data_IF_824708501659
#
_entry.id   IF_824708501659
#
_cell.length_a   1.000
_cell.length_b   1.000
_cell.length_c   1.000
_cell.angle_alpha   90.00
_cell.angle_beta   90.00
_cell.angle_gamma   90.00
#
_symmetry.space_group_name_H-M   'P 1'
#
loop_
_entity.id
_entity.type
_entity.pdbx_description
1 polymer ?
#
# COMPACT_ATOMS: atom_id res chain seq x y z
N UNK A 1 -11.13 -6.03 -23.28
CA UNK A 1 -10.08 -6.17 -22.29
C UNK A 1 -10.53 -6.59 -21.02
N UNK A 2 -11.50 -6.72 -20.37
CA UNK A 2 -12.04 -6.58 -19.17
C UNK A 2 -11.74 -7.87 -18.25
N UNK A 3 -11.64 -9.16 -18.82
CA UNK A 3 -11.51 -10.24 -17.84
C UNK A 3 -10.14 -10.65 -17.40
N UNK A 4 -9.19 -10.38 -18.42
CA UNK A 4 -7.42 -10.67 -18.02
C UNK A 4 -7.04 -10.24 -17.15
N UNK A 5 -7.64 -8.71 -17.05
CA UNK A 5 -6.90 -7.33 -16.22
C UNK A 5 -7.36 -7.71 -14.41
N UNK A 6 -8.90 -7.93 -14.69
CA UNK A 6 -9.25 -8.44 -12.87
C UNK A 6 -9.47 -9.44 -12.68
N UNK A 7 -8.65 -10.39 -13.05
CA UNK A 7 -7.99 -11.86 -12.94
C UNK A 7 -6.81 -11.62 -12.15
N UNK A 8 -5.74 -11.01 -13.09
CA UNK A 8 -4.22 -10.19 -12.49
C UNK A 8 -4.07 -9.74 -11.35
N UNK A 9 -5.51 -8.71 -11.10
CA UNK A 9 -5.25 -7.85 -10.07
C UNK A 9 -5.85 -8.56 -8.51
N UNK A 10 -6.70 -9.35 -9.22
CA UNK A 10 -7.02 -10.64 -8.44
C UNK A 10 -6.12 -11.42 -7.11
N UNK A 11 -5.06 -12.17 -8.53
CA UNK A 11 -3.89 -12.67 -8.10
C UNK A 11 -3.04 -12.10 -7.39
N UNK A 12 -2.93 -10.64 -7.97
CA UNK A 12 -1.99 -10.02 -7.17
C UNK A 12 -2.33 -9.57 -5.52
N UNK A 13 -3.76 -9.23 -5.42
CA UNK A 13 -4.68 -9.25 -3.91
C UNK A 13 -4.31 -10.05 -3.32
N UNK A 14 -4.43 -11.59 -3.64
CA UNK A 14 -4.33 -12.57 -3.08
C UNK A 14 -2.73 -13.22 -2.42
N UNK A 15 -2.06 -12.68 -3.32
CA UNK A 15 -0.54 -12.81 -3.04
C UNK A 15 0.23 -11.99 -1.94
N UNK A 16 -0.07 -10.57 -2.16
CA UNK A 16 -0.15 -9.62 -1.10
C UNK A 16 -0.98 -9.97 0.01
N UNK A 17 -2.02 -9.90 0.48
CA UNK A 17 -2.44 -10.86 1.31
C UNK A 17 -2.17 -11.39 1.89
N UNK A 18 -1.63 -12.13 1.46
CA UNK A 18 -1.06 -13.35 2.83
C UNK A 18 0.79 -12.27 2.80
N UNK A 19 1.40 -12.08 2.27
CA UNK A 19 2.96 -11.24 2.11
C UNK A 19 2.89 -10.33 3.11
N UNK A 20 1.69 -9.41 3.18
CA UNK A 20 1.79 -7.99 4.02
C UNK A 20 2.04 -8.23 5.64
N UNK A 21 1.95 -9.64 5.94
CA UNK A 21 1.25 -10.00 7.24
C UNK A 21 2.96 -10.35 7.64
N UNK A 22 3.62 -10.76 7.04
CA UNK A 22 4.88 -10.63 7.36
C UNK A 22 5.92 -9.46 7.22
N UNK A 23 5.54 -8.81 6.37
CA UNK A 23 6.21 -7.19 5.91
C UNK A 23 6.17 -6.41 6.99
N UNK A 24 5.12 -6.75 7.43
CA UNK A 24 4.42 -5.28 8.85
C UNK A 24 5.11 -6.06 10.41
N UNK A 25 5.52 -7.38 9.96
CA UNK A 25 5.44 -7.92 11.53
C UNK A 25 7.58 -7.29 11.40
N UNK A 26 7.36 -6.91 12.82
CA UNK A 26 8.91 -6.50 13.04
C UNK A 26 9.77 -7.60 13.67
N UNK A 27 10.79 -7.40 12.92
CA UNK A 27 12.21 -8.17 12.33
C UNK A 27 11.87 -8.97 14.38
N UNK A 28 12.11 -10.67 14.31
CA UNK A 28 11.76 -10.99 15.56
C UNK A 28 10.72 -11.15 16.46
N UNK A 29 9.74 -10.53 16.21
CA UNK A 29 8.44 -10.45 16.57
C UNK A 29 7.80 -10.89 16.41
N UNK A 30 6.34 -11.00 17.09
CA UNK A 30 4.73 -11.66 16.38
C UNK A 30 4.07 -10.40 16.61
N UNK A 31 2.51 -9.98 15.65
CA UNK A 31 1.89 -9.15 16.14
C UNK A 31 1.10 -9.66 16.89
N UNK A 32 0.51 -8.83 17.29
CA UNK A 32 -0.50 -8.58 18.81
C UNK A 32 -1.46 -7.79 18.88
N UNK A 33 -2.26 -7.98 18.45
CA UNK A 33 -3.10 -9.67 18.42
C UNK A 33 -2.58 -10.61 17.29
N UNK A 34 -2.40 -11.82 16.84
CA UNK A 34 -2.08 -12.26 15.96
C UNK A 34 -2.70 -12.25 14.62
N UNK A 35 -2.44 -11.17 13.65
CA UNK A 35 -3.37 -11.56 12.00
C UNK A 35 -2.86 -12.92 11.60
N UNK A 36 -4.28 -13.43 10.91
CA UNK A 36 -4.41 -14.20 10.12
C UNK A 36 -4.49 -14.05 8.85
N UNK A 37 -3.26 -14.86 7.82
CA UNK A 37 -3.02 -14.05 6.89
C UNK A 37 -3.94 -14.55 5.68
N UNK A 38 -4.65 -15.18 5.23
CA UNK A 38 -5.63 -15.22 4.50
C UNK A 38 -7.29 -15.03 4.87
N UNK A 39 -7.18 -13.78 5.87
CA UNK A 39 -8.54 -13.10 6.92
C UNK A 39 -8.20 -11.73 6.64
N UNK A 40 -9.38 -11.20 6.41
CA UNK A 40 -9.14 -9.58 6.61
C UNK A 40 -9.40 -9.18 7.77
N UNK A 41 -10.46 -9.87 8.55
CA UNK A 41 -11.51 -9.30 9.36
C UNK A 41 -10.76 -8.78 10.77
N UNK A 42 -9.52 -9.15 10.93
CA UNK A 42 -8.71 -8.73 12.07
C UNK A 42 -7.68 -7.88 11.64
N UNK A 43 -7.70 -7.13 10.67
CA UNK A 43 -7.09 -6.05 10.14
C UNK A 43 -7.69 -4.73 9.95
N UNK A 44 -7.17 -3.59 9.34
CA UNK A 44 -8.03 -2.24 9.63
C UNK A 44 -7.29 -1.63 10.86
N UNK A 45 -8.51 -0.74 10.98
CA UNK A 45 -8.64 0.39 11.95
C UNK A 45 -8.96 -0.33 13.87
N UNK A 46 -9.42 -2.24 13.39
CA UNK A 46 -9.28 -2.67 14.55
C UNK A 46 -7.88 -3.16 15.49
N UNK A 47 -6.64 -3.04 14.34
CA UNK A 47 -5.55 -3.94 14.89
C UNK A 47 -4.89 -3.25 14.77
N UNK A 48 -3.53 -3.01 15.83
CA UNK A 48 -2.71 -1.64 16.50
C UNK A 48 -1.66 -1.59 15.44
N UNK A 49 -0.94 -2.31 14.49
CA UNK A 49 -0.48 -2.41 13.66
C UNK A 49 -0.94 -1.58 11.86
N UNK A 50 -2.42 -2.69 11.70
CA UNK A 50 -2.53 -2.27 10.35
C UNK A 50 -3.67 -0.82 10.45
N UNK A 51 -4.20 -0.01 11.91
CA UNK A 51 -4.70 0.79 12.03
C UNK A 51 -3.68 2.03 12.12
N UNK A 52 -2.27 1.94 12.82
CA UNK A 52 -1.05 2.39 12.56
C UNK A 52 -0.83 3.27 11.37
N UNK A 53 -0.44 1.84 10.64
CA UNK A 53 -0.03 1.98 8.97
C UNK A 53 -1.47 2.50 8.03
N UNK A 54 -2.45 2.70 8.51
CA UNK A 54 -3.34 3.10 7.58
C UNK A 54 -4.32 4.37 8.43
N UNK A 55 -3.92 4.52 9.76
CA UNK A 55 -3.57 5.89 10.03
C UNK A 55 -3.44 7.03 9.56
N UNK A 56 -4.00 8.33 9.17
CA UNK A 56 -3.68 9.37 7.95
C UNK A 56 -2.37 9.90 8.82
N UNK A 57 -1.53 10.64 8.51
CA UNK A 57 -0.44 11.47 8.98
C UNK A 57 -0.62 13.15 9.69
N UNK A 58 -1.71 13.28 9.54
CA UNK A 58 -2.27 14.31 9.90
C UNK A 58 -3.43 13.93 11.61
N UNK A 59 -3.45 12.41 11.96
CA UNK A 59 -4.13 12.06 13.04
C UNK A 59 -3.21 11.76 13.91
N UNK A 60 -3.55 11.82 14.80
CA UNK A 60 -2.68 10.75 15.96
C UNK A 60 -3.28 9.56 16.18
N UNK A 61 -2.35 8.62 15.94
CA UNK A 61 -2.73 7.19 16.16
C UNK A 61 -2.78 6.75 18.09
N UNK A 62 -1.97 7.62 18.83
CA UNK A 62 -1.58 7.87 19.97
C UNK A 62 -3.27 7.79 20.48
N UNK A 63 -3.87 8.90 20.32
CA UNK A 63 -5.03 9.24 20.55
C UNK A 63 -6.26 8.11 20.83
N UNK A 64 -6.49 7.38 22.02
CA UNK A 64 -7.68 6.72 21.80
C UNK A 64 -9.33 6.69 21.36
N UNK A 65 -9.42 8.49 21.29
CA UNK A 65 -10.60 8.70 20.62
C UNK A 65 -10.62 8.73 18.99
N UNK A 66 -9.55 8.75 18.26
CA UNK A 66 -9.08 8.93 17.24
C UNK A 66 -8.95 7.52 16.52
N UNK A 67 -8.70 6.02 17.56
CA UNK A 67 -8.76 4.97 17.78
C UNK A 67 -10.19 4.62 17.21
N UNK A 68 -10.72 4.74 18.13
CA UNK A 68 -12.40 4.18 18.27
C UNK A 68 -13.04 5.32 17.27
N UNK A 69 -12.65 6.39 17.37
CA UNK A 69 -13.77 7.07 15.99
C UNK A 69 -13.27 6.39 14.12
N UNK A 70 -12.08 6.13 14.04
CA UNK A 70 -11.65 5.41 12.94
C UNK A 70 -12.05 3.94 12.56
N UNK A 71 -12.31 3.11 13.99
CA UNK A 71 -12.79 2.37 14.11
C UNK A 71 -14.16 1.22 13.90
N UNK A 72 -14.61 2.61 14.55
CA UNK A 72 -16.66 2.65 14.49
C UNK A 72 -16.86 3.28 13.11
N UNK A 73 -15.90 3.74 12.23
CA UNK A 73 -16.68 4.34 11.22
C UNK A 73 -17.08 6.13 11.01
N UNK A 74 -17.32 6.44 12.86
CA UNK A 74 -17.49 8.13 13.15
C UNK A 74 -16.62 9.18 12.59
N UNK A 75 -15.12 8.69 12.52
CA UNK A 75 -14.24 9.16 11.67
C UNK A 75 -13.75 8.83 10.29
N UNK A 76 -14.23 9.19 9.41
CA UNK A 76 -13.93 8.43 8.16
C UNK A 76 -12.79 9.04 7.36
N UNK A 77 -11.34 8.97 7.28
CA UNK A 77 -10.49 9.61 6.50
C UNK A 77 -10.62 10.05 4.84
N UNK A 78 -10.77 10.97 4.79
CA UNK A 78 -11.34 12.06 3.45
C UNK A 78 -10.09 11.29 2.70
N UNK A 79 -10.25 11.03 0.94
CA UNK A 79 -9.38 10.46 0.21
C UNK A 79 -7.81 11.17 0.49
N UNK A 80 -7.95 12.57 0.17
CA UNK A 80 -6.57 13.74 0.37
C UNK A 80 -6.31 13.38 1.75
N UNK A 81 -5.87 12.70 2.26
CA UNK A 81 -5.51 12.12 3.82
C UNK A 81 -4.80 11.13 3.92
N UNK A 82 -3.44 11.18 2.90
CA UNK A 82 -2.30 10.38 3.33
C UNK A 82 -2.45 9.29 4.25
N UNK A 83 -2.53 7.92 3.98
CA UNK A 83 -1.94 7.03 5.02
C UNK A 83 -0.46 7.08 5.27
N UNK A 84 0.39 6.65 6.60
CA UNK A 84 1.23 6.62 7.20
C UNK A 84 2.33 5.60 6.51
N UNK A 85 1.59 4.58 6.14
CA UNK A 85 2.62 3.43 4.74
C UNK A 85 2.72 3.88 4.05
N UNK A 86 2.28 4.86 3.38
CA UNK A 86 3.55 5.92 2.12
C UNK A 86 4.99 6.31 2.81
N UNK A 87 4.84 6.57 3.79
CA UNK A 87 6.06 7.45 3.60
C UNK A 87 7.24 6.55 4.32
N UNK A 88 8.38 6.88 3.61
CA UNK A 88 9.59 6.40 4.39
C UNK A 88 9.74 6.07 5.84
N UNK A 89 9.74 4.75 6.23
CA UNK A 89 9.56 4.75 8.14
C UNK A 89 8.40 4.89 8.60
N UNK A 90 7.79 5.28 8.00
CA UNK A 90 5.82 5.45 8.60
C UNK A 90 5.68 6.76 9.16
N UNK A 91 6.76 7.55 8.60
CA UNK A 91 6.92 8.75 9.36
C UNK A 91 6.69 10.03 8.55
N UNK A 92 6.03 11.28 9.01
CA UNK A 92 5.47 12.05 8.56
C UNK A 92 5.86 13.45 8.47
N UNK A 93 6.46 14.37 8.14
CA UNK A 93 7.32 15.75 8.05
C UNK A 93 6.09 16.25 7.57
N UNK A 94 5.51 17.58 8.78
CA UNK A 94 5.13 18.67 8.50
C UNK A 94 5.62 19.81 7.93
N UNK A 95 6.82 19.77 7.94
CA UNK A 95 7.96 21.30 7.34
C UNK A 95 8.12 20.80 5.87
N UNK A 96 8.03 19.09 5.52
CA UNK A 96 8.65 19.04 4.16
C UNK A 96 7.33 18.11 3.81
N UNK A 97 6.46 17.79 3.67
CA UNK A 97 5.17 16.52 2.79
C UNK A 97 5.63 15.49 2.14
N UNK A 98 6.65 16.09 1.16
CA UNK A 98 7.24 15.08 0.20
C UNK A 98 8.21 14.08 0.79
N UNK A 99 8.94 14.59 2.28
CA UNK A 99 10.41 13.73 2.51
C UNK A 99 9.33 12.50 2.74
N UNK A 100 10.21 11.34 2.05
CA UNK A 100 9.92 10.02 2.07
C UNK A 100 8.37 9.67 1.55
N UNK A 101 7.81 10.49 0.94
CA UNK A 101 6.50 9.68 0.26
C UNK A 101 6.63 8.96 -0.49
N UNK A 102 5.76 7.86 -0.62
CA UNK A 102 5.83 7.06 -1.84
C UNK A 102 7.18 6.43 -1.43
N UNK A 103 7.75 6.04 -0.32
CA UNK A 103 9.07 5.65 -0.53
C UNK A 103 9.39 4.85 0.73
N UNK A 104 7.89 3.74 0.96
CA UNK A 104 7.97 2.91 2.26
C UNK A 104 8.45 1.87 1.80
N UNK A 105 9.06 1.08 2.66
CA UNK A 105 9.38 0.06 2.79
C UNK A 105 8.48 -0.99 1.95
N UNK A 106 6.90 -0.83 2.33
CA UNK A 106 6.30 -1.59 2.22
C UNK A 106 5.54 -1.55 0.54
N UNK A 107 5.81 -0.25 0.26
CA UNK A 107 5.21 -0.44 -0.93
C UNK A 107 6.42 -0.90 -2.28
N UNK A 108 7.82 -0.90 -1.81
CA UNK A 108 9.09 -1.31 -2.04
C UNK A 108 8.96 -2.93 -2.89
N UNK A 109 8.69 -3.55 -1.44
CA UNK A 109 8.47 -5.31 -0.88
C UNK A 109 7.00 -5.09 -2.13
N UNK A 110 6.06 -4.72 -1.94
CA UNK A 110 4.99 -4.87 -2.95
C UNK A 110 4.53 -4.87 -4.09
N UNK A 111 5.32 -3.67 -4.45
CA UNK A 111 6.28 -3.43 -6.25
C UNK A 111 6.96 -4.57 -6.69
N UNK A 112 7.94 -5.13 -5.91
CA UNK A 112 8.55 -6.50 -6.46
C UNK A 112 8.43 -7.55 -6.11
N UNK A 113 6.85 -8.16 -5.68
CA UNK A 113 6.29 -8.75 -5.24
C UNK A 113 5.24 -8.97 -6.36
N UNK A 114 4.79 -8.20 -6.84
CA UNK A 114 3.61 -8.07 -8.10
C UNK A 114 4.83 -8.08 -9.42
N UNK A 115 5.77 -7.44 -9.48
CA UNK A 115 6.24 -6.93 -10.91
C UNK A 115 7.77 -7.92 -11.11
N UNK A 116 8.47 -8.01 -10.00
CA UNK A 116 9.69 -8.69 -10.17
C UNK A 116 9.45 -10.12 -10.11
N UNK A 117 9.03 -10.62 -8.55
CA UNK A 117 9.03 -11.88 -8.34
C UNK A 117 8.76 -11.71 -6.87
N UNK A 118 7.77 -13.00 -7.11
CA UNK A 118 7.09 -13.19 -5.51
C UNK A 118 8.80 -13.39 -4.39
N UNK A 119 9.88 -14.33 -5.17
CA UNK A 119 10.70 -14.64 -4.37
C UNK A 119 12.20 -13.73 -4.22
N UNK A 120 12.14 -12.37 -5.02
CA UNK A 120 12.57 -11.82 -5.35
C UNK A 120 12.88 -10.77 -3.56
N UNK A 121 11.82 -10.78 -2.82
CA UNK A 121 11.53 -10.32 -1.31
C UNK A 121 12.50 -10.71 -0.17
N UNK A 122 13.11 -12.03 -0.54
CA UNK A 122 13.95 -12.34 0.60
C UNK A 122 15.87 -12.70 -0.05
N UNK A 123 15.54 -12.51 -1.27
CA UNK A 123 17.44 -12.33 -1.85
C UNK A 123 17.64 -13.93 -1.89
N UNK A 124 17.06 -14.74 -1.79
CA UNK A 124 17.51 -16.42 -2.05
C UNK A 124 17.08 -16.56 -3.52
N UNK A 125 18.27 -17.25 -3.86
CA UNK A 125 18.50 -17.70 -5.39
C UNK A 125 17.24 -18.45 -6.20
N UNK A 126 16.59 -17.59 -7.08
CA UNK A 126 15.46 -18.09 -7.96
C UNK A 126 15.27 -19.44 -8.49
N UNK A 127 14.53 -20.37 -7.59
CA UNK A 127 13.82 -21.57 -8.68
C UNK A 127 12.39 -20.82 -8.73
N UNK A 128 12.55 -20.38 -10.16
CA UNK A 128 11.15 -20.23 -10.15
C UNK A 128 10.84 -20.70 -12.00
N UNK A 129 10.01 -21.74 -12.17
CA UNK A 129 9.78 -22.38 -13.07
C UNK A 129 8.67 -21.97 -14.24
N UNK A 130 8.42 -20.33 -13.62
CA UNK A 130 7.50 -19.59 -14.80
C UNK A 130 8.02 -18.28 -14.19
N UNK A 131 8.36 -17.74 -15.66
CA UNK A 131 9.23 -16.72 -15.72
C UNK A 131 8.59 -15.44 -15.04
N UNK A 132 9.16 -14.75 -14.28
CA UNK A 132 9.47 -13.62 -13.56
C UNK A 132 7.96 -12.77 -14.62
N UNK A 133 7.45 -12.12 -14.18
CA UNK A 133 5.94 -11.28 -14.72
C UNK A 133 6.91 -10.16 -15.13
N UNK A 134 8.23 -9.72 -14.72
CA UNK A 134 8.67 -8.55 -15.44
C UNK A 134 9.45 -8.75 -16.72
N UNK A 135 9.60 -9.82 -17.10
CA UNK A 135 9.47 -10.72 -18.71
C UNK A 135 8.27 -10.70 -19.33
N UNK A 136 7.02 -10.48 -18.44
CA UNK A 136 5.71 -10.83 -19.30
C UNK A 136 5.25 -9.55 -19.14
N UNK A 137 5.40 -8.25 -18.84
CA UNK A 137 5.31 -7.17 -19.44
C UNK A 137 6.94 -6.93 -19.48
N UNK A 138 7.40 -5.80 -20.50
CA UNK A 138 8.58 -5.22 -20.80
C UNK A 138 8.36 -3.68 -20.05
N UNK A 139 8.04 -3.60 -18.47
CA UNK A 139 8.76 -2.89 -17.53
C UNK A 139 9.91 -2.28 -17.35
N UNK A 140 10.83 -1.32 -17.94
CA UNK A 140 12.24 -0.97 -17.79
C UNK A 140 11.69 -0.27 -17.02
N UNK A 141 10.99 0.11 -16.66
CA UNK A 141 11.45 1.82 -15.25
C UNK A 141 9.35 1.44 -14.21
N UNK A 142 9.82 1.79 -13.28
CA UNK A 142 8.62 2.53 -12.51
C UNK A 142 7.40 3.81 -13.08
N UNK A 143 6.61 3.79 -12.69
CA UNK A 143 5.98 4.59 -13.63
C UNK A 143 4.83 5.45 -12.63
N UNK A 144 4.20 6.58 -12.58
CA UNK A 144 3.15 7.01 -11.69
C UNK A 144 1.74 6.12 -11.73
N UNK A 145 1.23 5.48 -13.01
CA UNK A 145 0.26 4.15 -12.34
C UNK A 145 0.69 2.95 -11.44
N UNK A 146 1.92 2.77 -11.83
CA UNK A 146 2.68 1.19 -11.17
C UNK A 146 2.45 1.70 -9.70
N UNK A 147 3.13 3.11 -9.12
CA UNK A 147 3.22 3.18 -7.99
C UNK A 147 1.89 3.78 -7.00
N UNK A 148 0.58 3.85 -7.85
CA UNK A 148 -0.57 4.20 -7.57
C UNK A 148 -1.35 3.18 -7.09
N UNK A 149 -0.94 1.73 -8.57
CA UNK A 149 -1.40 0.53 -8.35
C UNK A 149 -1.13 -0.18 -6.78
N UNK A 150 0.01 0.34 -6.54
CA UNK A 150 0.81 -0.93 -5.66
C UNK A 150 0.37 -0.29 -3.91
N UNK A 151 0.15 1.34 -4.04
CA UNK A 151 -0.12 1.77 -2.93
C UNK A 151 -1.62 1.46 -3.00
N UNK A 152 -2.05 1.24 -3.97
CA UNK A 152 -4.14 1.03 -4.14
C UNK A 152 -3.92 -0.82 -2.99
N UNK A 153 -3.18 -1.72 -4.00
CA UNK A 153 -3.33 -2.68 -3.17
C UNK A 153 -2.62 -3.01 -1.75
N UNK A 154 -1.49 -2.23 -1.37
CA UNK A 154 -1.15 -2.42 0.20
C UNK A 154 -2.28 -1.67 0.69
N UNK A 155 -2.75 -0.49 0.73
CA UNK A 155 -4.01 0.05 1.67
C UNK A 155 -5.26 -1.11 1.35
N UNK A 156 -5.55 -1.57 0.47
CA UNK A 156 -6.70 -2.39 0.23
C UNK A 156 -6.32 -3.74 1.07
N UNK A 157 -4.86 -4.48 1.10
CA UNK A 157 -4.44 -5.52 1.56
C UNK A 157 -4.49 -5.21 3.29
N UNK A 158 -3.99 -3.94 3.58
CA UNK A 158 -4.01 -3.94 5.46
C UNK A 158 -5.54 -3.33 6.06
N UNK A 159 -6.54 -2.85 5.01
CA UNK A 159 -7.95 -3.05 5.60
C UNK A 159 -8.59 -3.81 6.09
N UNK A 160 -9.63 -4.27 6.74
CA UNK A 160 -10.74 -5.17 6.81
C UNK A 160 -11.71 -5.69 5.86
N UNK A 161 -12.02 -5.06 4.72
CA UNK A 161 -12.85 -4.64 4.04
C UNK A 161 -12.29 -5.92 2.80
N UNK A 162 -13.96 -6.82 2.97
CA UNK A 162 -13.87 -8.38 2.24
C UNK A 162 -13.50 -8.60 1.26
N UNK A 163 -13.83 -7.05 -0.12
CA UNK A 163 -13.90 -7.00 -1.55
C UNK A 163 -13.75 -5.52 -2.08
N UNK A 164 -13.23 -5.40 -3.24
CA UNK A 164 -13.08 -4.18 -3.62
C UNK A 164 -14.22 -3.30 -3.81
N UNK A 165 -14.76 -2.97 -2.97
CA UNK A 165 -16.31 -2.02 -3.14
C UNK A 165 -15.70 -0.44 -4.26
N UNK A 166 -16.51 -0.71 -4.93
CA UNK A 166 -16.84 0.91 -5.66
C UNK A 166 -17.80 1.77 -5.06
N UNK A 167 -18.37 1.30 -3.73
CA UNK A 167 -19.30 2.26 -3.38
C UNK A 167 -18.96 3.28 -2.48
N UNK A 168 -18.95 4.23 -2.21
CA UNK A 168 -18.50 5.36 -1.46
C UNK A 168 -19.13 5.67 0.14
N UNK A 169 -18.70 4.51 0.65
CA UNK A 169 -19.33 3.91 2.48
C UNK A 169 -17.67 3.67 2.54
N UNK A 170 -17.33 4.65 3.73
CA UNK A 170 -16.29 4.31 4.30
C UNK A 170 -14.73 3.57 3.48
N UNK A 171 -14.01 4.31 3.68
CA UNK A 171 -12.47 4.61 3.82
C UNK A 171 -12.04 3.84 2.82
N UNK A 172 -13.05 2.33 1.87
CA UNK A 172 -12.55 1.40 1.23
C UNK A 172 -12.48 2.00 -0.56
N UNK A 173 -12.65 3.13 -0.49
CA UNK A 173 -12.24 3.41 -2.17
C UNK A 173 -11.54 4.00 -2.60
N UNK A 174 -11.07 2.55 -3.44
CA UNK A 174 -9.71 2.40 -4.03
C UNK A 174 -9.13 2.91 -5.43
N UNK A 175 -10.51 3.66 -5.73
CA UNK A 175 -10.62 3.72 -7.46
C UNK A 175 -10.29 5.41 -6.64
N UNK A 176 -11.24 6.12 -6.10
CA UNK A 176 -10.76 7.64 -5.58
C UNK A 176 -9.23 7.65 -4.94
N UNK A 177 -9.17 6.11 -4.13
CA UNK A 177 -7.41 6.61 -3.39
C UNK A 177 -6.58 6.47 -4.85
N UNK A 178 -6.69 5.46 -6.05
CA UNK A 178 -5.93 5.60 -7.50
C UNK A 178 -5.63 6.82 -7.70
N UNK A 179 -7.08 7.53 -7.90
CA UNK A 179 -7.11 8.79 -9.14
C UNK A 179 -6.39 9.95 -7.84
N UNK A 180 -6.12 9.90 -6.87
CA UNK A 180 -5.62 10.81 -6.06
C UNK A 180 -4.42 10.71 -6.40
N UNK A 181 -3.91 9.57 -5.95
CA UNK A 181 -2.01 9.16 -6.52
C UNK A 181 -1.88 9.91 -7.87
N UNK A 182 -2.94 9.54 -8.73
CA UNK A 182 -2.22 10.00 -9.79
C UNK A 182 -2.00 11.10 -10.22
N UNK A 183 -3.16 12.31 -9.77
CA UNK A 183 -4.02 13.09 -9.12
C UNK A 183 -2.71 14.32 -8.75
N UNK A 184 -2.25 13.62 -7.97
CA UNK A 184 -0.63 14.58 -7.06
C UNK A 184 0.21 13.82 -8.13
N UNK A 185 0.80 13.02 -8.22
CA UNK A 185 1.78 12.69 -9.30
C UNK A 185 1.77 13.38 -10.35
N UNK A 186 0.86 13.94 -11.01
CA UNK A 186 0.71 14.38 -12.59
C UNK A 186 0.44 15.87 -12.30
N UNK A 187 0.53 16.78 -11.11
CA UNK A 187 0.41 18.20 -10.75
C UNK A 187 1.46 18.73 -11.22
N UNK A 188 1.87 19.51 -12.60
CA UNK A 188 2.65 20.31 -12.63
C UNK A 188 4.08 21.20 -11.66
N UNK A 189 2.64 21.45 -10.69
CA UNK A 189 3.47 22.09 -9.55
C UNK A 189 4.60 21.20 -9.12
N UNK A 190 4.47 19.95 -8.97
CA UNK A 190 4.68 18.96 -8.14
C UNK A 190 6.31 18.20 -8.96
N UNK A 191 6.18 19.20 -10.35
CA UNK A 191 7.23 18.19 -11.03
C UNK A 191 8.44 18.07 -10.81
N UNK A 192 9.12 18.61 -9.67
CA UNK A 192 10.36 18.23 -9.17
C UNK A 192 10.42 17.38 -8.29
N UNK A 193 9.61 17.66 -7.42
CA UNK A 193 9.55 15.83 -6.28
C UNK A 193 9.13 14.62 -7.32
N UNK A 194 8.18 14.91 -8.14
CA UNK A 194 8.10 14.12 -8.76
C UNK A 194 8.87 12.98 -9.75
N UNK A 195 10.03 13.98 -10.33
CA UNK A 195 11.13 13.53 -11.02
C UNK A 195 11.92 12.70 -10.08
N UNK A 196 12.14 13.57 -8.86
CA UNK A 196 13.23 13.21 -7.54
C UNK A 196 12.89 11.54 -7.31
N UNK A 197 11.31 11.52 -7.20
CA UNK A 197 10.64 9.80 -6.75
C UNK A 197 11.08 9.06 -7.85
N UNK A 198 10.59 9.53 -8.96
CA UNK A 198 10.90 8.72 -10.14
C UNK A 198 11.99 8.14 -10.57
N UNK A 199 13.17 9.52 -10.22
CA UNK A 199 14.48 8.75 -9.92
C UNK A 199 14.77 7.96 -8.97
N UNK A 200 14.25 8.20 -7.59
CA UNK A 200 14.74 7.22 -6.75
C UNK A 200 14.14 5.58 -6.87
N UNK A 201 13.05 5.37 -7.73
CA UNK A 201 11.95 4.52 -7.87
C UNK A 201 13.43 3.55 -9.29
N UNK A 202 14.04 4.26 -9.38
CA UNK A 202 14.42 3.61 -10.97
C UNK A 202 15.80 3.43 -10.99
N UNK A 203 16.37 3.55 -9.65
CA UNK A 203 17.56 2.92 -9.15
C UNK A 203 18.02 1.71 -8.79
#
# INVERSE_FOLDING_TARGET
ITKGVSSARSDDTKSIKVAIVDWITPTHQVLSPPIQRNVKNDRGFHHPRTGELLCPVNLDWKDDKIRRDLASGALVPTGDLWPRFLYRYFEYNPKEPWEGLFRSSLLVKAYKHIFTSPSSVHGAASKATRSSNARIHRMTSVTIPSIAYIATQVRFTLNDAGSFCRSAHAGTDSELFYNLIVELLEDEKEGVEVADLLMWWNQ
#
